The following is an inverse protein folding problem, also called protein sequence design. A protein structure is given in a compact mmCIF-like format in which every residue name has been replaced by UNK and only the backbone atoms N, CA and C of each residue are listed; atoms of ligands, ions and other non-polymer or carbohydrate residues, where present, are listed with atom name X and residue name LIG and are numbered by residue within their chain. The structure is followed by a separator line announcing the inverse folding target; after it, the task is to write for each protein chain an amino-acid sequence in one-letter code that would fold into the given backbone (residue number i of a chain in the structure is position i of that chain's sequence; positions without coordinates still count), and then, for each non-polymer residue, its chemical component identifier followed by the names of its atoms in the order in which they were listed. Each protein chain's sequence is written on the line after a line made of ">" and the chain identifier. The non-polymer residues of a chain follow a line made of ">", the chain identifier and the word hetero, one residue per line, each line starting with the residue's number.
data_IF_255157922516
#
_entry.id   IF_255157922516
#
_cell.length_a   1.000
_cell.length_b   1.000
_cell.length_c   1.000
_cell.angle_alpha   90.00
_cell.angle_beta   90.00
_cell.angle_gamma   90.00
#
_symmetry.space_group_name_H-M   'P 1'
#
loop_
_entity.id
_entity.type
_entity.pdbx_description
1 polymer ?
#
# COMPACT_ATOMS: atom_id res chain seq x y z
N UNK A 1 -1.30 0.89 -25.25
CA UNK A 1 -0.19 1.55 -25.04
C UNK A 1 0.19 0.51 -23.32
N UNK A 2 1.45 0.36 -23.49
CA UNK A 2 1.90 -0.70 -22.09
C UNK A 2 2.23 -0.12 -21.13
N UNK A 3 1.78 0.05 -19.88
CA UNK A 3 1.79 1.41 -18.68
C UNK A 3 3.01 0.35 -18.37
N UNK A 4 4.50 0.13 -18.72
CA UNK A 4 6.08 -0.17 -17.90
C UNK A 4 5.83 0.45 -16.98
N UNK A 5 5.57 -0.31 -15.48
CA UNK A 5 6.06 0.61 -14.52
C UNK A 5 7.46 0.41 -14.32
N UNK A 6 8.15 -0.04 -15.08
CA UNK A 6 9.61 0.00 -14.80
C UNK A 6 10.18 1.07 -15.36
N UNK A 7 11.51 1.55 -14.67
CA UNK A 7 12.30 2.34 -14.99
C UNK A 7 13.60 1.50 -15.20
N UNK A 8 14.26 1.69 -16.46
CA UNK A 8 15.47 1.00 -17.15
C UNK A 8 16.46 2.20 -16.57
N UNK A 9 17.50 1.66 -16.02
CA UNK A 9 18.90 2.49 -16.23
C UNK A 9 19.60 1.82 -15.96
N UNK A 10 20.86 2.71 -16.22
CA UNK A 10 22.63 1.63 -16.24
C UNK A 10 23.25 2.19 -15.10
N UNK A 11 23.36 1.18 -14.38
CA UNK A 11 23.73 1.27 -12.97
C UNK A 11 25.23 0.13 -12.86
N UNK A 12 26.20 0.55 -12.77
CA UNK A 12 27.49 -0.42 -12.57
C UNK A 12 27.51 -1.32 -13.90
N UNK A 13 27.66 -0.37 -14.30
CA UNK A 13 27.90 -0.87 -15.77
C UNK A 13 26.61 -1.91 -16.53
N UNK A 14 25.35 -1.70 -15.74
CA UNK A 14 24.81 -3.09 -16.26
C UNK A 14 23.41 -2.24 -16.41
N UNK A 15 22.40 -3.12 -17.43
CA UNK A 15 21.11 -2.32 -17.59
C UNK A 15 20.25 -2.74 -16.24
N UNK A 16 19.78 -2.03 -15.43
CA UNK A 16 18.86 -2.56 -14.31
C UNK A 16 17.04 -1.91 -14.55
N UNK A 17 15.97 -2.91 -14.84
CA UNK A 17 14.73 -2.67 -14.83
C UNK A 17 14.28 -2.51 -13.01
N UNK A 18 13.79 -1.44 -12.82
CA UNK A 18 13.66 -0.52 -11.64
C UNK A 18 11.87 -0.74 -11.54
N UNK A 19 11.27 -0.69 -10.67
CA UNK A 19 9.52 -0.64 -10.53
C UNK A 19 9.56 0.77 -10.01
N UNK A 20 9.23 1.54 -10.53
CA UNK A 20 8.95 3.07 -10.25
C UNK A 20 8.02 3.18 -9.13
N UNK A 21 7.34 2.45 -8.60
CA UNK A 21 6.49 2.33 -7.33
C UNK A 21 7.36 2.33 -6.21
N UNK A 22 8.73 1.31 -6.10
CA UNK A 22 9.51 1.29 -5.24
C UNK A 22 10.76 2.48 -4.78
N UNK A 23 10.42 3.58 -5.81
CA UNK A 23 11.10 4.60 -5.58
C UNK A 23 10.82 5.88 -4.88
N UNK A 24 11.68 5.69 -3.77
CA UNK A 24 10.62 7.01 -2.70
C UNK A 24 11.24 8.15 -3.20
N UNK A 25 12.41 8.43 -3.60
CA UNK A 25 13.32 10.12 -3.88
C UNK A 25 14.57 9.40 -4.87
N UNK A 26 15.03 10.57 -5.88
CA UNK A 26 16.15 10.72 -6.25
C UNK A 26 16.81 12.48 -6.06
N UNK A 27 17.92 12.12 -6.03
CA UNK A 27 19.07 12.89 -5.38
C UNK A 27 20.30 12.74 -6.61
N UNK A 28 20.26 14.45 -6.87
CA UNK A 28 21.48 13.99 -8.23
C UNK A 28 22.28 15.33 -7.17
N UNK A 29 23.62 14.52 -7.61
CA UNK A 29 24.69 14.75 -7.07
C UNK A 29 26.20 14.54 -7.87
N UNK A 30 27.15 16.02 -8.26
CA UNK A 30 28.32 15.86 -8.78
C UNK A 30 27.94 15.22 -10.44
N UNK A 31 26.43 14.97 -11.14
CA UNK A 31 26.21 14.67 -12.42
C UNK A 31 25.38 12.77 -12.09
N UNK A 32 25.53 12.51 -10.88
CA UNK A 32 25.02 11.17 -10.44
C UNK A 32 23.82 11.95 -9.85
N UNK A 33 22.73 10.42 -10.35
CA UNK A 33 21.49 10.55 -9.77
C UNK A 33 21.86 9.45 -8.90
N UNK A 34 21.61 9.38 -7.53
CA UNK A 34 20.88 8.10 -6.61
C UNK A 34 19.50 8.23 -6.28
N UNK A 35 19.30 7.24 -6.82
CA UNK A 35 17.81 6.45 -6.90
C UNK A 35 17.21 6.04 -5.41
N UNK A 36 17.21 6.22 -4.65
CA UNK A 36 16.87 5.57 -3.36
C UNK A 36 15.17 4.94 -3.01
N UNK A 37 15.07 3.54 -3.03
CA UNK A 37 13.86 2.71 -3.10
C UNK A 37 13.80 1.79 -1.24
N UNK A 38 12.01 2.04 -1.95
CA UNK A 38 11.41 1.12 -0.29
C UNK A 38 12.38 -0.20 0.40
N UNK A 39 12.88 -0.82 -0.60
CA UNK A 39 13.85 -1.82 0.09
C UNK A 39 15.26 -1.26 0.46
N UNK A 40 15.60 -0.04 0.58
CA UNK A 40 17.10 0.51 1.39
C UNK A 40 18.13 0.42 0.16
N UNK A 41 17.87 -0.06 -0.77
CA UNK A 41 18.89 -0.36 -1.74
C UNK A 41 18.49 1.26 -2.39
N UNK A 42 20.28 1.94 -2.71
CA UNK A 42 20.58 2.74 -3.77
C UNK A 42 21.29 2.50 -4.73
N UNK A 43 20.75 3.12 -6.11
CA UNK A 43 20.96 2.83 -7.48
C UNK A 43 21.37 4.00 -7.89
N UNK A 44 22.71 4.17 -8.78
CA UNK A 44 23.54 4.98 -9.14
C UNK A 44 23.13 4.84 -10.67
N UNK A 45 22.87 6.58 -11.41
CA UNK A 45 23.20 6.27 -12.75
C UNK A 45 23.25 7.55 -13.17
N UNK A 46 24.16 7.98 -14.51
CA UNK A 46 24.45 9.24 -14.89
C UNK A 46 23.01 10.03 -15.54
N UNK A 47 22.06 9.79 -15.53
CA UNK A 47 20.90 9.97 -15.99
C UNK A 47 20.68 11.51 -15.97
N UNK A 48 20.30 12.50 -16.42
CA UNK A 48 19.85 13.09 -15.93
C UNK A 48 18.64 13.79 -15.32
N UNK A 49 18.49 14.58 -14.30
CA UNK A 49 17.46 15.09 -13.91
C UNK A 49 15.85 14.88 -14.89
N UNK A 50 15.77 15.79 -15.67
CA UNK A 50 15.01 16.05 -16.88
C UNK A 50 14.73 14.85 -17.49
N UNK A 51 15.48 14.11 -18.16
CA UNK A 51 15.56 12.40 -18.47
C UNK A 51 14.61 11.71 -17.45
N UNK A 52 15.25 11.44 -16.17
CA UNK A 52 14.18 10.99 -15.24
C UNK A 52 12.99 11.31 -14.95
N UNK A 53 12.74 12.83 -14.92
CA UNK A 53 11.48 13.56 -15.05
C UNK A 53 10.36 13.23 -15.86
N UNK A 54 10.90 12.92 -16.92
CA UNK A 54 10.16 12.29 -18.37
C UNK A 54 9.71 11.03 -18.23
N UNK A 55 10.88 10.27 -17.74
CA UNK A 55 10.20 8.90 -17.16
C UNK A 55 9.58 8.65 -16.45
N UNK A 56 9.66 9.40 -15.20
CA UNK A 56 8.83 8.75 -14.07
C UNK A 56 7.57 9.71 -14.27
N UNK A 57 7.05 10.83 -15.01
CA UNK A 57 5.95 11.23 -15.32
C UNK A 57 4.90 12.31 -13.92
N UNK A 58 3.84 12.03 -13.91
CA UNK A 58 3.18 12.65 -12.80
C UNK A 58 3.47 12.08 -11.21
N UNK A 59 3.65 10.37 -11.44
CA UNK A 59 4.27 9.99 -9.77
C UNK A 59 5.20 10.77 -9.08
N UNK A 60 5.65 11.88 -9.32
CA UNK A 60 7.43 12.76 -8.32
C UNK A 60 6.50 14.41 -8.79
N UNK A 61 7.27 14.83 -7.49
CA UNK A 61 7.08 16.18 -7.24
C UNK A 61 8.89 16.53 -7.31
N UNK A 62 9.33 17.88 -7.58
CA UNK A 62 10.27 18.49 -7.53
C UNK A 62 10.44 19.32 -6.80
N UNK A 63 10.55 19.26 -5.24
CA UNK A 63 11.19 20.21 -4.59
C UNK A 63 12.21 20.95 -4.74
N UNK A 64 13.46 20.46 -5.69
CA UNK A 64 14.60 21.17 -5.85
C UNK A 64 14.81 20.93 -7.03
N UNK A 65 15.65 21.60 -7.60
CA UNK A 65 16.51 21.80 -8.67
C UNK A 65 17.55 20.54 -8.76
N UNK A 66 17.68 19.70 -7.57
CA UNK A 66 18.44 18.27 -7.88
C UNK A 66 17.62 17.21 -7.43
N UNK A 67 16.03 17.31 -6.77
CA UNK A 67 15.72 16.57 -6.23
C UNK A 67 14.42 16.05 -7.13
N UNK A 68 13.70 14.66 -7.04
CA UNK A 68 12.43 14.30 -7.30
C UNK A 68 12.20 13.38 -6.22
N UNK A 69 10.87 13.83 -5.85
CA UNK A 69 10.30 13.14 -4.49
C UNK A 69 8.53 12.21 -5.12
N UNK A 70 8.93 10.93 -4.57
CA UNK A 70 7.55 10.11 -5.09
C UNK A 70 6.16 10.93 -4.44
N UNK A 71 5.66 11.11 -5.24
CA UNK A 71 4.39 11.47 -4.65
C UNK A 71 3.69 10.31 -3.51
N UNK A 72 3.46 9.16 -3.90
CA UNK A 72 3.33 7.99 -3.38
C UNK A 72 3.91 7.91 -1.79
N UNK A 73 5.43 8.17 -2.01
CA UNK A 73 6.17 8.36 -0.98
C UNK A 73 6.14 9.39 0.00
N UNK A 74 5.36 10.30 -0.05
CA UNK A 74 5.12 11.56 0.74
C UNK A 74 3.97 11.45 1.67
N UNK A 75 4.24 11.39 2.67
CA UNK A 75 3.55 11.42 4.06
C UNK A 75 2.69 12.70 4.51
N UNK A 76 3.43 14.01 4.49
CA UNK A 76 3.09 15.26 4.40
C UNK A 76 4.15 16.03 3.94
N UNK A 77 3.96 17.46 4.18
CA UNK A 77 4.81 18.66 3.73
C UNK A 77 4.34 19.45 5.17
N UNK A 78 5.56 19.42 5.95
CA UNK A 78 5.71 20.29 7.27
C UNK A 78 6.51 21.62 6.89
N UNK A 79 7.69 21.88 8.06
CA UNK A 79 8.77 22.19 7.56
C UNK A 79 10.04 21.18 6.72
N UNK A 80 9.64 20.19 6.78
CA UNK A 80 10.18 18.97 5.50
C UNK A 80 8.93 18.33 4.52
N UNK A 81 9.47 17.64 3.91
CA UNK A 81 8.88 16.80 3.08
C UNK A 81 8.66 15.13 3.63
N UNK A 82 7.81 14.96 4.90
CA UNK A 82 8.48 13.77 5.81
C UNK A 82 7.73 12.36 4.81
N UNK A 83 8.59 11.19 4.59
CA UNK A 83 7.98 10.44 3.77
C UNK A 83 7.64 9.15 4.93
N UNK A 84 6.85 8.35 4.41
CA UNK A 84 5.93 7.68 5.08
C UNK A 84 6.89 6.11 5.74
N UNK A 85 8.61 6.35 5.28
CA UNK A 85 9.43 5.14 5.89
C UNK A 85 10.08 6.32 7.30
N UNK A 86 9.78 7.56 7.55
CA UNK A 86 10.26 8.07 8.50
C UNK A 86 11.07 9.31 8.08
N UNK A 87 12.15 8.99 6.84
CA UNK A 87 13.13 9.90 6.29
C UNK A 87 12.33 11.27 6.28
N UNK A 88 13.11 12.26 6.09
CA UNK A 88 12.82 13.67 5.92
C UNK A 88 13.58 14.20 4.76
N UNK A 89 12.94 14.94 4.22
CA UNK A 89 13.21 16.04 2.79
C UNK A 89 13.41 16.94 2.56
N UNK A 90 14.43 17.76 2.44
CA UNK A 90 14.39 19.32 2.92
C UNK A 90 13.92 19.93 1.25
N UNK A 91 12.93 21.40 1.18
CA UNK A 91 12.67 21.51 0.18
C UNK A 91 12.92 23.29 0.33
N UNK A 92 12.89 24.23 -0.52
CA UNK A 92 12.58 25.53 -0.78
C UNK A 92 11.39 25.89 -0.14
N UNK A 93 11.85 26.36 0.83
CA UNK A 93 10.93 26.53 2.16
C UNK A 93 9.45 27.85 1.29
N UNK A 94 10.00 29.01 0.33
CA UNK A 94 8.74 29.61 -0.01
C UNK A 94 8.41 29.05 -1.30
N UNK A 95 8.60 27.77 -1.65
CA UNK A 95 7.72 26.65 -2.72
C UNK A 95 6.22 25.84 -1.38
N UNK A 96 6.52 26.21 -0.28
CA UNK A 96 5.72 25.31 0.78
C UNK A 96 4.17 25.60 -0.17
N UNK A 97 3.70 26.48 -0.31
CA UNK A 97 2.46 26.32 -0.78
C UNK A 97 2.44 25.61 -2.33
N UNK A 98 2.92 25.89 -3.20
CA UNK A 98 3.35 25.31 -4.38
C UNK A 98 2.70 24.20 -4.40
N UNK A 99 4.11 23.51 -3.27
CA UNK A 99 4.18 22.27 -3.35
C UNK A 99 3.28 21.22 -2.63
N UNK A 100 2.95 21.52 -1.93
CA UNK A 100 1.23 21.47 -1.33
C UNK A 100 0.14 21.01 -2.55
N UNK A 101 -0.28 21.93 -3.40
CA UNK A 101 -0.76 22.42 -3.95
C UNK A 101 -0.90 21.46 -5.17
N UNK A 102 0.20 21.03 -5.77
CA UNK A 102 0.93 20.03 -7.32
C UNK A 102 0.85 18.75 -6.59
N UNK A 103 1.10 18.72 -5.10
CA UNK A 103 0.96 17.25 -4.22
C UNK A 103 -0.58 16.80 -4.81
N UNK A 104 -1.19 17.59 -3.84
CA UNK A 104 -2.98 17.23 -4.19
C UNK A 104 -3.49 17.27 -5.52
N UNK A 105 -3.06 18.31 -6.61
CA UNK A 105 -3.31 17.47 -7.83
C UNK A 105 -2.62 16.15 -8.69
N UNK A 106 -1.84 16.01 -8.14
CA UNK A 106 -1.05 14.78 -8.85
C UNK A 106 -1.72 13.64 -8.18
N UNK A 107 -1.65 13.93 -6.76
CA UNK A 107 -2.49 12.87 -5.90
C UNK A 107 -4.10 12.33 -6.61
N UNK A 108 -4.93 13.25 -7.02
CA UNK A 108 -6.09 13.60 -7.30
C UNK A 108 -5.57 12.97 -8.95
N UNK A 109 -4.76 13.32 -10.01
CA UNK A 109 -4.60 12.96 -11.42
C UNK A 109 -3.88 11.29 -11.05
N UNK A 110 -3.72 10.81 -10.47
CA UNK A 110 -2.70 9.53 -10.22
C UNK A 110 -4.18 8.25 -9.48
N UNK A 111 -5.45 8.82 -8.84
CA UNK A 111 -6.43 8.17 -8.77
C UNK A 111 -7.44 8.23 -10.12
N UNK A 112 -7.56 9.27 -10.69
CA UNK A 112 -8.34 9.46 -12.06
C UNK A 112 -7.63 8.87 -12.80
N UNK A 113 -6.03 8.76 -12.74
CA UNK A 113 -5.59 7.54 -13.57
C UNK A 113 -5.79 5.71 -13.48
N UNK A 114 -5.73 5.42 -12.21
CA UNK A 114 -6.12 4.52 -12.24
C UNK A 114 -7.83 4.29 -12.26
N UNK A 115 -8.82 4.79 -12.53
CA UNK A 115 -9.56 5.03 -12.62
C UNK A 115 -9.99 4.68 -14.99
N UNK A 116 -9.26 5.37 -15.00
CA UNK A 116 -9.04 5.47 -16.44
C UNK A 116 -8.84 3.35 -17.31
N UNK A 117 -8.02 3.25 -16.14
CA UNK A 117 -6.88 1.64 -17.11
C UNK A 117 -8.22 0.60 -16.53
N UNK A 118 -8.67 0.69 -15.12
CA UNK A 118 -9.05 -0.72 -15.02
C UNK A 118 -10.46 -0.18 -14.96
N UNK A 119 -11.33 -1.50 -14.94
CA UNK A 119 -12.95 -1.65 -15.45
C UNK A 119 -13.42 -1.63 -13.94
N UNK A 120 -14.16 -0.55 -13.34
CA UNK A 120 -14.69 -0.61 -12.06
C UNK A 120 -15.94 -2.24 -12.31
N UNK A 121 -15.55 -3.19 -11.74
CA UNK A 121 -16.76 -4.22 -11.10
C UNK A 121 -18.20 -3.73 -10.88
N UNK A 122 -19.27 -3.65 -11.29
CA UNK A 122 -20.39 -3.77 -10.33
C UNK A 122 -20.36 -3.92 -9.01
N UNK A 123 -20.78 -3.74 -8.02
CA UNK A 123 -20.95 -4.39 -6.50
C UNK A 123 -21.61 -5.58 -7.01
N UNK A 124 -22.78 -5.96 -7.83
CA UNK A 124 -23.40 -7.23 -7.89
C UNK A 124 -22.67 -8.07 -8.27
N UNK A 125 -21.44 -7.76 -8.89
CA UNK A 125 -20.17 -8.58 -9.73
C UNK A 125 -19.75 -9.26 -8.90
N UNK A 126 -18.89 -8.44 -7.75
CA UNK A 126 -17.84 -8.38 -6.70
C UNK A 126 -18.04 -9.78 -6.20
N UNK A 127 -19.20 -9.97 -5.59
CA UNK A 127 -19.10 -11.73 -4.99
C UNK A 127 -18.75 -13.01 -6.07
N UNK A 128 -19.97 -12.18 -7.98
CA UNK A 128 -18.84 -13.86 -8.70
C UNK A 128 -17.51 -13.56 -8.95
N UNK A 129 -16.97 -12.30 -9.13
CA UNK A 129 -15.86 -12.27 -9.24
C UNK A 129 -14.39 -12.84 -8.37
N UNK A 130 -14.96 -12.93 -6.85
CA UNK A 130 -14.21 -13.31 -5.82
C UNK A 130 -14.53 -14.77 -5.47
N UNK A 131 -15.80 -15.24 -6.08
CA UNK A 131 -16.33 -16.47 -5.74
C UNK A 131 -15.24 -17.34 -5.37
N UNK A 132 -13.76 -17.69 -5.77
CA UNK A 132 -13.19 -18.64 -6.08
C UNK A 132 -12.28 -18.61 -3.96
N UNK A 133 -12.17 -17.23 -3.69
CA UNK A 133 -12.17 -16.73 -2.04
C UNK A 133 -13.20 -17.39 -1.30
N UNK A 134 -14.22 -18.27 -1.25
CA UNK A 134 -15.17 -18.56 -0.85
C UNK A 134 -14.98 -19.87 0.07
N UNK A 135 -14.15 -20.57 -0.91
CA UNK A 135 -13.21 -21.87 0.04
C UNK A 135 -12.30 -22.33 0.34
N UNK A 136 -11.24 -20.93 -0.08
CA UNK A 136 -10.46 -20.59 1.12
C UNK A 136 -10.35 -20.32 2.67
N UNK A 137 -9.13 -21.36 3.06
CA UNK A 137 -9.57 -21.49 4.53
C UNK A 137 -8.11 -20.14 5.01
N UNK A 138 -7.43 -18.69 3.92
CA UNK A 138 -7.37 -17.91 4.55
C UNK A 138 -8.58 -16.87 4.10
N UNK A 139 -8.28 -15.92 5.75
CA UNK A 139 -9.64 -14.71 5.83
C UNK A 139 -9.20 -13.74 4.23
N UNK A 140 -10.07 -13.17 3.78
CA UNK A 140 -9.87 -12.27 2.27
C UNK A 140 -11.29 -11.14 2.69
N UNK A 141 -11.15 -9.83 2.31
CA UNK A 141 -11.74 -9.15 2.01
C UNK A 141 -11.40 -7.88 0.66
N UNK A 142 -12.26 -7.65 0.12
CA UNK A 142 -12.01 -6.43 -0.81
C UNK A 142 -12.52 -5.61 0.19
N UNK A 143 -11.99 -4.35 0.44
CA UNK A 143 -12.85 -2.98 1.34
C UNK A 143 -12.56 -1.37 0.13
N UNK A 144 -13.79 -0.97 0.48
CA UNK A 144 -13.65 0.35 -0.36
C UNK A 144 -13.33 1.13 0.75
N UNK A 145 -12.28 2.45 0.23
CA UNK A 145 -12.04 3.43 0.86
C UNK A 145 -13.33 4.47 0.76
N UNK A 146 -13.66 5.12 2.41
CA UNK A 146 -14.45 6.26 1.96
C UNK A 146 -13.43 7.68 2.17
N UNK A 147 -13.69 8.67 1.45
CA UNK A 147 -12.98 9.35 1.43
C UNK A 147 -13.08 11.17 2.28
N UNK A 148 -12.71 11.38 2.68
CA UNK A 148 -13.25 12.79 3.30
C UNK A 148 -13.03 14.24 1.75
N UNK A 149 -13.17 15.41 1.95
CA UNK A 149 -12.93 16.36 0.93
C UNK A 149 -11.52 16.85 0.91
N UNK A 150 -10.73 16.15 1.59
CA UNK A 150 -9.19 16.43 1.13
C UNK A 150 -8.59 15.17 0.56
N UNK A 151 -9.41 14.15 0.34
CA UNK A 151 -9.13 12.55 -0.39
C UNK A 151 -7.96 12.10 0.97
N UNK A 152 -8.19 12.06 1.99
CA UNK A 152 -7.75 11.21 2.46
C UNK A 152 -8.83 9.70 2.81
N UNK A 153 -8.85 9.06 2.95
CA UNK A 153 -9.27 7.87 4.01
C UNK A 153 -9.81 8.72 5.60
N UNK A 154 -11.02 7.95 5.49
CA UNK A 154 -11.38 8.02 7.05
C UNK A 154 -11.95 6.97 7.42
N UNK A 155 -12.50 6.29 6.65
CA UNK A 155 -13.03 4.90 6.77
C UNK A 155 -12.93 4.07 5.45
N UNK A 156 -13.77 2.46 5.78
CA UNK A 156 -13.68 1.74 4.32
C UNK A 156 -15.06 0.77 4.94
N UNK A 157 -15.41 0.62 3.45
CA UNK A 157 -16.65 -0.01 3.38
C UNK A 157 -16.52 -1.98 3.09
N UNK A 158 -16.76 -2.73 3.67
CA UNK A 158 -16.39 -4.19 3.45
C UNK A 158 -17.36 -4.38 2.48
N UNK A 159 -17.10 -4.71 0.69
CA UNK A 159 -17.37 -4.72 -0.26
C UNK A 159 -17.39 -6.43 -1.01
N UNK A 160 -16.87 -7.42 -0.03
CA UNK A 160 -16.75 -8.52 -0.20
C UNK A 160 -15.98 -8.88 1.22
N UNK A 161 -16.29 -10.29 1.71
CA UNK A 161 -15.63 -10.92 2.63
C UNK A 161 -15.63 -12.23 2.50
N UNK A 162 -15.07 -13.34 2.76
CA UNK A 162 -14.61 -14.83 2.70
C UNK A 162 -15.54 -15.29 3.58
N UNK A 163 -16.30 -16.34 3.95
CA UNK A 163 -16.10 -16.49 5.65
C UNK A 163 -15.24 -17.01 5.90
N UNK A 164 -14.06 -17.33 5.66
CA UNK A 164 -12.82 -16.98 6.64
C UNK A 164 -12.77 -15.84 7.38
N UNK A 165 -13.04 -14.69 6.81
CA UNK A 165 -12.38 -13.35 7.57
C UNK A 165 -14.00 -13.58 8.56
N UNK A 166 -15.21 -13.88 7.99
CA UNK A 166 -16.37 -13.78 9.20
C UNK A 166 -15.72 -14.62 10.41
N UNK A 167 -15.47 -16.01 10.07
CA UNK A 167 -14.69 -16.99 11.46
C UNK A 167 -13.31 -15.75 11.86
N UNK A 168 -12.82 -15.48 11.74
CA UNK A 168 -11.43 -14.19 12.37
C UNK A 168 -12.22 -13.13 12.97
N UNK A 169 -13.27 -12.45 12.27
CA UNK A 169 -13.51 -11.35 12.61
C UNK A 169 -14.75 -11.72 14.30
N UNK A 170 -15.14 -13.19 14.05
CA UNK A 170 -16.30 -13.28 15.16
C UNK A 170 -17.62 -12.77 14.55
N UNK A 171 -17.74 -12.22 13.41
CA UNK A 171 -18.87 -11.42 12.67
C UNK A 171 -19.32 -11.48 11.49
N UNK A 172 -20.49 -12.12 11.96
CA UNK A 172 -21.71 -13.04 10.47
C UNK A 172 -21.48 -11.62 9.15
N UNK A 173 -21.17 -12.42 7.64
CA UNK A 173 -21.04 -12.13 6.63
C UNK A 173 -22.19 -10.76 6.10
N UNK A 174 -23.02 -11.22 6.58
CA UNK A 174 -24.46 -9.93 6.52
C UNK A 174 -24.53 -8.76 7.37
N UNK A 175 -23.66 -8.98 8.14
CA UNK A 175 -23.24 -7.62 9.48
C UNK A 175 -21.94 -7.20 8.99
N UNK A 176 -20.99 -7.73 7.70
CA UNK A 176 -20.02 -7.14 7.05
C UNK A 176 -19.98 -6.48 6.03
N UNK A 177 -20.65 -7.12 5.27
CA UNK A 177 -20.63 -6.42 3.60
C UNK A 177 -21.39 -5.52 3.88
N UNK A 178 -21.48 -4.44 3.31
CA UNK A 178 -22.16 -2.87 2.92
C UNK A 178 -22.02 -2.17 4.04
N UNK A 179 -21.53 -2.90 5.38
CA UNK A 179 -21.16 -1.96 6.51
C UNK A 179 -19.94 -1.08 6.79
N UNK A 180 -19.76 -0.02 6.93
CA UNK A 180 -18.48 0.69 7.32
C UNK A 180 -17.91 -0.11 8.79
N UNK A 181 -16.34 0.29 8.29
CA UNK A 181 -15.95 -0.39 9.66
C UNK A 181 -16.25 0.47 10.88
N UNK A 182 -15.95 1.25 10.85
CA UNK A 182 -16.39 2.23 12.13
C UNK A 182 -17.69 2.03 12.91
N UNK A 183 -18.85 1.09 11.81
CA UNK A 183 -19.96 0.75 12.21
C UNK A 183 -20.23 -0.57 12.93
N UNK A 184 -19.33 -0.91 12.21
CA UNK A 184 -18.74 -2.76 12.99
C UNK A 184 -17.70 -2.56 14.13
N UNK A 185 -16.80 -1.97 13.94
CA UNK A 185 -15.55 -1.64 15.02
C UNK A 185 -15.05 -0.45 15.29
N UNK A 186 -15.88 0.42 16.32
CA UNK A 186 -15.92 1.47 16.33
C UNK A 186 -14.66 1.97 17.00
N UNK A 187 -13.25 1.31 17.76
CA UNK A 187 -12.35 1.29 18.06
C UNK A 187 -10.64 1.03 17.35
N UNK A 188 -11.47 1.37 15.93
CA UNK A 188 -10.39 1.52 14.94
C UNK A 188 -9.21 2.22 15.41
N UNK A 189 -8.21 1.30 15.06
CA UNK A 189 -6.69 2.24 15.22
C UNK A 189 -6.18 2.97 14.00
N UNK A 190 -6.04 4.02 13.54
CA UNK A 190 -5.28 4.53 12.44
C UNK A 190 -4.19 4.29 12.22
N UNK A 191 -4.07 3.33 11.86
CA UNK A 191 -2.63 2.78 11.93
C UNK A 191 -3.10 2.14 10.28
N UNK A 192 -4.45 0.74 10.68
CA UNK A 192 -4.94 0.20 9.71
C UNK A 192 -5.47 1.60 8.40
N UNK A 193 -6.45 1.85 8.40
CA UNK A 193 -6.45 3.42 7.82
C UNK A 193 -5.73 3.69 6.53
N UNK A 194 -4.48 4.24 6.99
CA UNK A 194 -3.02 4.56 6.57
C UNK A 194 -2.23 3.68 5.55
N UNK A 195 -2.63 2.48 5.82
CA UNK A 195 -2.00 1.53 4.93
C UNK A 195 -2.71 0.57 3.64
N UNK A 196 -3.91 0.70 4.25
CA UNK A 196 -5.35 0.44 3.30
C UNK A 196 -5.67 1.75 2.25
N UNK A 197 -5.55 2.75 2.89
CA UNK A 197 -5.27 4.17 1.74
C UNK A 197 -4.15 3.97 1.23
N UNK A 198 -3.06 3.51 0.83
CA UNK A 198 -1.69 3.56 0.06
C UNK A 198 -2.11 2.25 -0.80
N UNK A 199 -2.33 0.92 -0.06
CA UNK A 199 -2.81 0.19 -1.14
C UNK A 199 -4.18 0.66 -2.09
N UNK A 200 -5.13 0.96 -1.77
CA UNK A 200 -6.15 1.25 -2.85
C UNK A 200 -6.40 2.38 -3.17
N UNK A 201 -5.58 3.39 -3.27
CA UNK A 201 -5.50 5.33 -4.00
C UNK A 201 -3.29 5.14 -4.50
N UNK A 202 -2.84 4.58 -4.01
CA UNK A 202 -1.72 4.41 -4.25
C UNK A 202 -1.00 3.28 -5.21
N UNK A 203 -1.76 1.98 -5.56
CA UNK A 203 -1.39 1.42 -5.91
C UNK A 203 -0.52 0.17 -5.67
N UNK A 204 -0.22 0.59 -3.54
CA UNK A 204 0.83 -0.19 -3.08
C UNK A 204 0.50 -1.74 -2.69
N UNK A 205 1.59 -2.75 -2.95
CA UNK A 205 1.54 -3.65 -2.00
C UNK A 205 2.50 -4.22 -0.33
N UNK A 206 1.73 -4.46 0.38
CA UNK A 206 2.05 -3.74 1.75
C UNK A 206 1.66 -4.99 2.40
N UNK A 207 2.63 -5.44 3.70
CA UNK A 207 2.89 -6.28 4.39
C UNK A 207 2.91 -5.70 5.97
N UNK A 208 1.95 -6.16 6.79
CA UNK A 208 1.89 -5.55 8.20
C UNK A 208 1.80 -6.93 9.01
N UNK A 209 2.63 -6.63 10.16
CA UNK A 209 2.23 -7.43 11.52
C UNK A 209 1.78 -6.77 12.47
N UNK A 210 0.60 -6.71 12.86
CA UNK A 210 0.20 -5.95 14.26
C UNK A 210 -0.56 -7.04 15.11
N UNK A 211 -1.10 -6.65 16.19
CA UNK A 211 -1.91 -7.20 17.18
C UNK A 211 -3.35 -6.47 16.57
N UNK A 212 -4.38 -6.82 16.30
CA UNK A 212 -6.14 -6.36 16.33
C UNK A 212 -6.61 -6.38 17.89
N UNK A 213 -6.75 -4.93 18.04
CA UNK A 213 -7.26 -5.62 19.58
C UNK A 213 -8.82 -5.87 18.75
N UNK A 214 -9.62 -5.48 17.81
CA UNK A 214 -10.86 -6.12 17.76
C UNK A 214 -11.54 -7.34 18.00
N UNK A 215 -10.49 -8.02 17.92
CA UNK A 215 -10.26 -9.72 17.68
C UNK A 215 -9.17 -10.32 18.79
N UNK A 216 -8.53 -9.14 19.47
CA UNK A 216 -7.47 -9.56 20.76
C UNK A 216 -6.10 -10.87 19.81
N UNK A 217 -5.88 -10.57 18.74
CA UNK A 217 -5.00 -11.44 18.66
C UNK A 217 -4.34 -10.50 17.31
N UNK A 218 -2.91 -11.49 16.89
CA UNK A 218 -1.86 -10.91 16.30
C UNK A 218 -1.86 -11.26 14.77
N UNK A 219 -2.23 -10.51 13.79
CA UNK A 219 -2.70 -10.77 12.14
C UNK A 219 -1.07 -10.00 11.54
N UNK A 220 -0.85 -11.33 10.45
CA UNK A 220 -0.15 -10.54 9.61
C UNK A 220 -1.27 -10.19 8.06
N UNK A 221 -1.10 -9.17 7.89
CA UNK A 221 -1.73 -8.84 6.95
C UNK A 221 -0.81 -8.02 5.40
N UNK A 222 -1.67 -8.98 4.33
CA UNK A 222 -1.16 -8.53 3.07
C UNK A 222 -2.38 -7.55 1.97
N UNK A 223 -1.95 -6.63 1.63
CA UNK A 223 -3.30 -4.99 1.33
C UNK A 223 -2.38 -5.41 -0.20
N UNK A 224 -3.63 -5.42 -1.20
CA UNK A 224 -2.87 -4.96 -2.80
C UNK A 224 -4.29 -4.52 -3.46
N UNK A 225 -3.86 -3.73 -4.44
CA UNK A 225 -5.05 -2.89 -4.93
C UNK A 225 -5.40 -3.52 -5.60
N UNK A 226 -6.86 -3.62 -5.69
CA UNK A 226 -7.75 -4.93 -6.83
C UNK A 226 -8.62 -3.55 -7.78
N UNK A 227 -9.08 -2.95 -6.93
CA UNK A 227 -9.94 -1.77 -7.98
C UNK A 227 -9.73 -0.53 -7.74
N UNK A 228 -10.42 0.52 -8.31
CA UNK A 228 -10.36 1.78 -7.95
C UNK A 228 -10.51 2.19 -7.05
N UNK A 229 -9.85 2.99 -5.47
CA UNK A 229 -10.31 2.86 -4.83
C UNK A 229 -10.51 1.69 -3.28
N UNK A 230 -10.78 0.95 -4.01
CA UNK A 230 -10.42 -0.60 -3.07
C UNK A 230 -9.57 -1.28 -2.83
N UNK A 231 -9.52 -2.17 -1.90
CA UNK A 231 -7.82 -2.95 -1.68
C UNK A 231 -7.98 -4.27 -1.21
N UNK A 232 -7.76 -5.33 -1.91
CA UNK A 232 -7.59 -6.71 -1.35
C UNK A 232 -7.00 -7.17 -0.10
N UNK A 233 -7.52 -7.44 1.32
CA UNK A 233 -6.97 -7.96 2.11
C UNK A 233 -6.53 -9.38 2.73
N UNK A 234 -5.28 -10.15 2.47
CA UNK A 234 -4.91 -11.16 2.95
C UNK A 234 -4.98 -11.35 4.43
N UNK A 235 -5.81 -11.54 5.29
CA UNK A 235 -5.09 -11.68 6.50
C UNK A 235 -5.04 -13.00 7.37
N UNK A 236 -4.13 -13.11 8.37
CA UNK A 236 -3.58 -14.28 8.35
C UNK A 236 -3.54 -14.74 10.01
N UNK A 237 -4.32 -15.20 11.13
CA UNK A 237 -3.75 -15.20 12.51
C UNK A 237 -2.70 -15.89 12.92
N UNK A 238 -1.80 -15.07 13.02
CA UNK A 238 -0.35 -15.64 13.64
C UNK A 238 -0.07 -15.73 14.81
N UNK A 239 -1.04 -15.05 15.89
CA UNK A 239 -1.05 -15.64 17.60
C UNK A 239 -0.04 -16.71 18.22
N UNK A 240 -0.14 -17.89 17.35
CA UNK A 240 0.65 -19.45 18.09
C UNK A 240 2.29 -18.64 17.68
N UNK A 241 2.15 -17.98 16.33
CA UNK A 241 3.49 -17.79 16.04
C UNK A 241 4.29 -16.74 16.29
N UNK A 242 3.67 -15.72 17.06
CA UNK A 242 4.24 -15.08 18.02
C UNK A 242 4.46 -15.28 19.32
N UNK A 243 3.26 -16.11 19.94
CA UNK A 243 3.65 -16.61 21.22
C UNK A 243 5.71 -17.58 21.56
N UNK A 244 5.16 -18.46 20.75
CA UNK A 244 6.11 -18.96 20.23
C UNK A 244 7.95 -18.69 19.62
N UNK A 245 7.52 -17.23 18.87
CA UNK A 245 8.64 -16.59 18.74
C UNK A 245 9.29 -15.75 20.42
N UNK A 246 8.27 -15.41 21.03
CA UNK A 246 8.90 -14.59 22.58
C UNK A 246 9.14 -15.85 23.37
N UNK A 247 8.90 -16.97 23.22
CA UNK A 247 9.29 -18.31 24.39
C UNK A 247 10.45 -18.93 23.71
N UNK A 248 11.04 -19.06 22.26
CA UNK A 248 12.36 -18.89 21.83
C UNK A 248 12.07 -20.51 20.90
N UNK A 249 10.76 -21.18 20.72
CA UNK A 249 10.27 -21.96 20.13
C UNK A 249 9.71 -21.63 18.75
N UNK A 250 10.37 -20.77 18.13
CA UNK A 250 10.08 -20.04 16.91
C UNK A 250 9.88 -21.27 15.67
N UNK A 251 10.81 -22.31 15.72
CA UNK A 251 10.84 -23.02 14.34
C UNK A 251 9.37 -24.12 14.63
N UNK A 252 9.57 -24.65 15.41
CA UNK A 252 8.31 -25.56 15.69
C UNK A 252 6.97 -25.46 15.61
N UNK A 253 6.94 -23.77 15.79
CA UNK A 253 5.64 -22.79 15.62
C UNK A 253 5.42 -22.95 14.42
N UNK A 254 6.54 -22.41 13.74
CA UNK A 254 6.41 -22.05 12.16
C UNK A 254 5.53 -23.57 11.39
N UNK A 255 6.34 -24.74 11.94
CA UNK A 255 5.90 -26.36 11.15
C UNK A 255 4.45 -26.05 11.52
N UNK A 256 4.20 -26.14 12.82
CA UNK A 256 3.13 -26.53 12.97
C UNK A 256 2.12 -25.28 12.30
N UNK A 257 2.15 -24.20 11.98
CA UNK A 257 1.22 -23.33 11.55
C UNK A 257 1.03 -23.96 9.96
N UNK A 258 2.27 -23.83 9.05
CA UNK A 258 1.97 -24.24 8.05
C UNK A 258 1.39 -25.90 8.00
N UNK A 259 1.88 -26.71 9.10
CA UNK A 259 1.25 -28.40 8.69
C UNK A 259 -0.47 -27.99 8.87
N UNK A 260 -0.99 -27.04 10.10
CA UNK A 260 -2.53 -26.44 9.92
C UNK A 260 -2.76 -26.11 8.82
N UNK A 261 -2.29 -25.14 8.27
CA UNK A 261 -2.69 -24.76 6.93
C UNK A 261 -2.93 -25.54 5.68
N UNK A 262 -2.00 -26.53 5.63
CA UNK A 262 -2.29 -27.63 4.97
C UNK A 262 -2.92 -28.95 5.26
N UNK A 263 -3.50 -28.96 6.31
CA UNK A 263 -4.45 -29.29 6.69
C UNK A 263 -5.89 -28.73 6.42
N UNK A 264 -5.78 -27.87 6.37
CA UNK A 264 -7.36 -27.34 6.06
C UNK A 264 -7.68 -26.93 4.33
N UNK A 265 -6.97 -27.38 3.82
CA UNK A 265 -6.64 -27.39 2.04
C UNK A 265 -7.01 -29.00 1.11
N UNK A 266 -6.73 -29.55 2.67
CA UNK A 266 -7.53 -31.49 2.09
C UNK A 266 -8.90 -31.29 2.70
#
# INVERSE_FOLDING_TARGET
>A
MQNTNLLTIRSDRQDIALDIRTILYINISENIAEIHTSGGKIYKTRMTLEKLESKLGDGFLKPHRSRLVSVMAIHNITDKINLNNGERISYVARKKKELIAELNEKRVRLINNIDSGMQTVPEDDLHQLYRCFDTLPVAFTDIEMVLDEGNHAVDWIFRYANPALARLEKTPLNELIGRSFKSVFPNMDSKWLKNYERAALYGETLVMIAHSPEIDTYLKIICFPTQPGHCGCLLFDIAEMKFAEDSGDAHNAKLRYFAKMLEQLV
#
